data_IF_930886940065
#
_entry.id   IF_930886940065
#
_cell.length_a   1.000
_cell.length_b   1.000
_cell.length_c   1.000
_cell.angle_alpha   90.00
_cell.angle_beta   90.00
_cell.angle_gamma   90.00
#
_symmetry.space_group_name_H-M   'P 1'
#
loop_
_entity.id
_entity.type
_entity.pdbx_description
1 polymer ?
#
# COMPACT_ATOMS: atom_id res chain seq x y z
N UNK A 1 16.87 -2.81 17.71
CA UNK A 1 15.48 -3.54 17.40
C UNK A 1 14.54 -2.30 17.72
N UNK A 2 14.00 -2.25 17.01
CA UNK A 2 12.77 -0.84 17.18
C UNK A 2 11.55 -2.19 18.45
N UNK A 3 11.11 -1.03 19.19
CA UNK A 3 10.61 -1.26 20.34
C UNK A 3 8.99 -1.16 19.63
N UNK A 4 8.38 -2.79 20.00
CA UNK A 4 7.46 -3.29 19.87
C UNK A 4 6.01 -2.64 20.67
N UNK A 5 4.95 -2.24 20.09
CA UNK A 5 4.35 -1.29 20.88
C UNK A 5 2.96 -2.02 21.04
N UNK A 6 2.68 -2.25 22.28
CA UNK A 6 1.26 -2.78 22.30
C UNK A 6 -0.12 -3.07 21.42
N UNK A 7 -0.55 -3.81 21.10
CA UNK A 7 -1.59 -3.86 20.38
C UNK A 7 -2.67 -2.87 20.19
N UNK A 8 -3.29 -2.60 21.23
CA UNK A 8 -4.47 -1.30 21.75
C UNK A 8 -3.84 -0.38 21.20
N UNK A 9 -2.73 -0.21 21.57
CA UNK A 9 -1.60 1.09 21.15
C UNK A 9 -2.08 1.72 19.84
N UNK A 10 -1.52 0.38 18.96
CA UNK A 10 -1.12 0.81 17.37
C UNK A 10 -2.63 1.07 17.39
N UNK A 11 -3.93 0.29 17.16
CA UNK A 11 -5.04 0.52 16.56
C UNK A 11 -5.69 1.88 17.57
N UNK A 12 -5.16 2.04 18.45
CA UNK A 12 -6.11 3.37 19.28
C UNK A 12 -5.35 4.85 18.17
N UNK A 13 -4.21 4.34 17.73
CA UNK A 13 -3.55 5.66 16.80
C UNK A 13 -3.78 5.84 15.55
N UNK A 14 -3.72 4.53 14.99
CA UNK A 14 -4.72 4.27 13.49
C UNK A 14 -6.02 5.11 13.65
N UNK A 15 -7.09 4.91 14.64
CA UNK A 15 -8.60 5.17 14.82
C UNK A 15 -8.43 6.72 15.13
N UNK A 16 -7.30 7.48 16.04
CA UNK A 16 -7.44 9.09 15.88
C UNK A 16 -6.35 9.43 14.50
N UNK A 17 -5.42 8.60 14.17
CA UNK A 17 -5.41 9.24 12.39
C UNK A 17 -6.64 9.39 11.62
N UNK A 18 -7.57 8.29 11.68
CA UNK A 18 -8.16 7.98 10.52
C UNK A 18 -9.56 9.14 11.08
N UNK A 19 -9.80 9.23 12.01
CA UNK A 19 -10.97 9.96 12.37
C UNK A 19 -10.44 11.88 12.81
N UNK A 20 -9.21 11.97 13.24
CA UNK A 20 -8.49 13.78 13.29
C UNK A 20 -7.82 13.87 11.82
N UNK A 21 -7.53 13.47 10.87
CA UNK A 21 -6.64 13.10 9.80
C UNK A 21 -5.53 13.43 10.34
N UNK A 22 -5.06 13.29 11.77
CA UNK A 22 -3.17 13.37 11.64
C UNK A 22 -2.65 12.39 11.13
N UNK A 23 -1.68 12.71 10.54
CA UNK A 23 -0.48 12.16 9.89
C UNK A 23 0.24 11.16 10.88
N UNK A 24 0.49 10.09 10.73
CA UNK A 24 1.51 9.20 11.04
C UNK A 24 2.51 9.01 10.55
N UNK A 25 3.59 8.23 11.34
CA UNK A 25 4.51 7.20 10.69
C UNK A 25 4.31 5.81 11.57
N UNK A 26 4.43 5.12 10.24
CA UNK A 26 4.06 3.52 10.09
C UNK A 26 5.28 2.45 9.97
N UNK A 27 5.52 2.10 11.09
CA UNK A 27 6.65 1.05 11.07
C UNK A 27 5.80 -0.39 11.53
N UNK A 28 6.69 -1.06 10.18
CA UNK A 28 6.06 -2.54 9.99
C UNK A 28 7.48 -3.30 10.38
N UNK A 29 6.67 -4.79 10.92
CA UNK A 29 7.65 -5.44 11.50
C UNK A 29 8.39 -6.70 10.27
N UNK A 30 8.27 -6.42 9.16
CA UNK A 30 8.47 -6.70 7.77
C UNK A 30 9.49 -5.73 7.46
N UNK A 31 10.10 -4.29 8.20
CA UNK A 31 10.86 -3.51 7.29
C UNK A 31 11.07 -2.41 8.57
N UNK A 32 11.82 -3.14 9.30
CA UNK A 32 11.86 -2.47 10.87
C UNK A 32 12.51 -1.09 10.57
N UNK A 33 13.58 -0.68 9.73
CA UNK A 33 14.75 0.54 9.71
C UNK A 33 14.33 1.41 8.73
N UNK A 34 12.68 1.13 8.17
CA UNK A 34 11.63 1.94 7.27
C UNK A 34 10.20 2.36 8.13
N UNK A 35 10.14 3.16 7.12
CA UNK A 35 8.59 3.81 7.96
C UNK A 35 7.80 4.66 6.69
N UNK A 36 6.26 4.52 6.39
CA UNK A 36 5.84 4.57 5.62
C UNK A 36 5.12 6.18 6.50
N UNK A 37 5.00 7.69 6.13
CA UNK A 37 4.59 8.63 6.59
C UNK A 37 3.78 8.82 6.12
N UNK A 38 2.11 8.34 6.81
CA UNK A 38 0.53 8.54 5.56
C UNK A 38 -0.28 9.20 6.64
N UNK A 39 -1.35 9.60 6.19
CA UNK A 39 -2.81 9.24 6.64
C UNK A 39 -3.89 8.30 7.04
N UNK A 40 -4.31 8.06 7.78
CA UNK A 40 -4.94 6.41 7.66
C UNK A 40 -6.77 7.05 7.36
N UNK A 41 -7.16 6.51 5.93
CA UNK A 41 -7.97 6.40 5.53
C UNK A 41 -9.19 5.20 5.98
N UNK A 42 -8.69 3.81 6.27
CA UNK A 42 -9.21 2.87 6.44
C UNK A 42 -8.74 1.63 7.11
N UNK A 43 -9.50 1.57 8.16
CA UNK A 43 -8.85 0.06 8.87
C UNK A 43 -9.78 -1.17 8.85
N UNK A 44 -9.14 -1.89 8.32
CA UNK A 44 -10.30 -3.53 8.70
C UNK A 44 -9.24 -4.73 9.34
N UNK A 45 -10.19 -6.00 10.14
CA UNK A 45 -9.55 -6.45 11.03
C UNK A 45 -7.85 -6.93 10.41
N UNK A 46 -7.82 -6.97 8.91
CA UNK A 46 -6.43 -7.33 8.36
C UNK A 46 -5.54 -6.33 7.64
N UNK A 47 -6.35 -5.12 7.35
CA UNK A 47 -5.13 -4.27 6.30
C UNK A 47 -5.74 -2.49 6.96
N UNK A 48 -4.64 -1.77 6.70
CA UNK A 48 -5.02 -0.56 6.21
C UNK A 48 -5.06 0.14 5.33
N UNK A 49 -5.58 1.09 4.87
CA UNK A 49 -5.58 1.58 3.76
C UNK A 49 -5.22 3.31 3.77
N UNK A 50 -4.20 4.04 3.67
CA UNK A 50 -3.12 4.83 3.87
C UNK A 50 -3.13 5.62 2.67
N UNK A 51 -3.30 7.31 2.90
CA UNK A 51 -2.87 8.10 2.09
C UNK A 51 -1.79 8.34 1.95
N UNK A 52 -0.60 8.04 1.44
CA UNK A 52 1.01 8.01 1.61
C UNK A 52 1.49 9.35 1.22
N UNK A 53 2.93 9.53 1.95
CA UNK A 53 3.27 11.26 2.10
C UNK A 53 4.54 10.74 1.85
N UNK A 54 5.29 11.26 0.46
CA UNK A 54 6.44 11.54 1.00
C UNK A 54 7.08 12.67 1.63
N UNK A 55 8.38 12.69 1.51
CA UNK A 55 9.04 14.37 2.09
C UNK A 55 8.98 14.87 1.71
N UNK A 56 8.42 15.93 2.75
CA UNK A 56 8.02 17.53 2.69
C UNK A 56 6.73 17.31 2.67
N UNK A 57 5.87 16.39 2.85
CA UNK A 57 4.20 15.93 2.94
C UNK A 57 3.60 16.28 1.79
N UNK A 58 4.17 16.06 0.66
CA UNK A 58 3.71 15.50 -0.71
C UNK A 58 2.62 14.28 -0.74
N UNK A 59 1.45 14.34 -1.35
CA UNK A 59 0.95 12.86 -1.52
C UNK A 59 1.68 12.07 -2.67
N UNK A 60 1.61 11.16 -2.04
CA UNK A 60 2.29 10.20 -3.03
C UNK A 60 1.63 8.17 -3.18
N UNK A 61 0.56 8.86 -3.53
CA UNK A 61 -0.59 7.50 -3.84
C UNK A 61 -1.14 7.24 -2.44
N UNK A 62 -1.38 5.43 -2.67
CA UNK A 62 -2.59 5.50 -1.71
C UNK A 62 -1.32 3.81 -1.52
N UNK A 63 -1.59 3.29 -0.07
CA UNK A 63 -0.54 1.32 0.44
C UNK A 63 -1.54 1.10 0.99
N UNK A 64 -2.17 -0.56 0.83
CA UNK A 64 -2.44 -1.17 1.74
C UNK A 64 -1.09 -1.67 2.47
N UNK A 65 -0.99 -2.07 3.95
CA UNK A 65 -0.73 -2.41 4.71
C UNK A 65 -1.10 -3.57 5.53
N UNK A 66 -0.44 -4.80 5.51
CA UNK A 66 -1.11 -5.55 6.52
C UNK A 66 -1.16 -5.02 8.09
N UNK A 67 -2.74 -4.95 8.86
CA UNK A 67 -2.48 -5.01 9.93
C UNK A 67 -1.71 -5.73 11.05
N UNK A 68 -1.24 -6.34 11.11
CA UNK A 68 -0.50 -7.75 11.91
C UNK A 68 1.05 -7.41 11.73
N UNK A 69 1.55 -6.65 10.79
CA UNK A 69 2.72 -6.34 10.60
C UNK A 69 2.57 -4.93 10.76
N UNK A 70 2.20 -3.93 11.12
CA UNK A 70 2.32 -2.92 11.95
C UNK A 70 3.15 -3.32 13.30
N UNK A 71 3.95 -2.77 13.92
CA UNK A 71 4.51 -2.94 14.37
C UNK A 71 4.57 -1.48 15.82
N UNK A 72 4.81 -0.37 15.06
CA UNK A 72 4.51 0.85 15.63
C UNK A 72 3.53 2.29 15.18
N UNK A 73 2.78 2.89 15.95
CA UNK A 73 2.60 3.94 15.00
C UNK A 73 2.85 5.31 15.66
N UNK A 74 3.71 6.72 14.89
CA UNK A 74 3.59 7.39 15.83
C UNK A 74 3.05 8.40 14.96
N UNK A 75 2.82 9.13 16.02
CA UNK A 75 1.72 11.11 15.20
C UNK A 75 3.31 11.39 14.21
N UNK A 76 2.72 11.85 13.44
CA UNK A 76 3.52 13.25 12.55
C UNK A 76 3.20 14.56 12.71
N UNK A 77 3.18 15.61 13.49
CA UNK A 77 2.04 16.44 13.20
C UNK A 77 3.01 17.52 12.94
N UNK A 78 4.61 17.68 12.44
CA UNK A 78 5.32 18.60 11.85
C UNK A 78 5.09 19.59 10.65
N UNK A 79 4.37 19.01 9.54
CA UNK A 79 4.33 19.11 8.44
C UNK A 79 2.84 19.30 8.14
N UNK A 80 1.95 19.16 9.43
CA UNK A 80 0.42 19.23 9.66
C UNK A 80 -0.08 20.76 8.91
N UNK A 81 0.56 21.73 9.32
CA UNK A 81 0.23 23.34 9.29
C UNK A 81 0.15 23.16 7.20
N UNK A 82 1.19 22.55 6.96
CA UNK A 82 1.49 22.52 5.17
C UNK A 82 0.81 21.62 4.48
N UNK A 83 0.03 20.60 4.92
CA UNK A 83 -0.80 19.69 4.08
C UNK A 83 -2.09 19.82 4.12
N UNK A 84 -2.18 20.91 5.24
CA UNK A 84 -3.62 21.63 5.22
C UNK A 84 -4.08 22.82 4.01
N UNK A 85 -2.64 23.08 3.64
CA UNK A 85 -2.74 24.11 1.79
C UNK A 85 -2.52 23.38 0.98
N UNK A 86 -2.76 22.10 1.05
CA UNK A 86 -2.85 21.49 -0.43
C UNK A 86 -4.06 21.17 -0.30
N UNK A 87 -4.21 20.90 -2.43
CA UNK A 87 -5.04 20.50 -2.80
C UNK A 87 -6.13 19.15 -2.52
N UNK A 88 -4.92 18.14 -2.50
CA UNK A 88 -5.17 17.20 -1.74
C UNK A 88 -6.20 16.84 -0.27
N UNK A 89 -6.11 18.02 0.67
CA UNK A 89 -6.78 17.63 1.67
C UNK A 89 -7.95 18.25 1.64
N UNK A 90 -9.11 17.81 2.57
CA UNK A 90 -8.29 16.12 2.82
C UNK A 90 -8.01 15.07 2.42
N UNK A 91 -7.34 14.24 2.59
CA UNK A 91 -7.09 13.30 1.73
C UNK A 91 -8.66 12.26 1.10
N UNK A 92 -8.53 12.32 0.36
CA UNK A 92 -9.84 11.29 -0.48
C UNK A 92 -10.06 9.80 -0.37
N UNK A 93 -10.45 9.45 0.36
CA UNK A 93 -10.48 7.86 -0.10
C UNK A 93 -11.26 6.92 -1.10
N UNK A 94 -10.61 6.67 -2.08
CA UNK A 94 -11.58 6.76 -3.28
C UNK A 94 -12.42 5.63 -3.66
N UNK A 95 -11.71 4.54 -2.48
CA UNK A 95 -12.28 3.21 -2.27
C UNK A 95 -13.21 2.67 -0.76
N UNK A 96 -14.09 3.77 -0.76
CA UNK A 96 -14.09 4.08 0.85
C UNK A 96 -15.41 2.80 0.64
N UNK A 97 -16.59 2.22 -0.71
CA UNK A 97 -17.08 1.37 -0.34
C UNK A 97 -16.46 -0.22 -0.80
N UNK A 98 -15.54 -0.03 -0.56
CA UNK A 98 -14.40 -1.39 -0.39
C UNK A 98 -14.32 -2.54 0.81
N UNK A 99 -14.81 -3.28 0.96
CA UNK A 99 -14.56 -4.05 1.99
C UNK A 99 -12.99 -4.74 1.86
N UNK A 100 -12.14 -4.39 3.22
CA UNK A 100 -10.74 -4.38 3.38
C UNK A 100 -10.55 -6.18 4.07
N UNK A 101 -12.03 -6.71 4.57
CA UNK A 101 -11.75 -8.12 5.21
C UNK A 101 -11.51 -9.16 4.06
N UNK A 102 -12.02 -8.70 2.96
CA UNK A 102 -12.11 -9.93 1.85
C UNK A 102 -11.06 -9.36 0.58
N UNK A 103 -9.57 -10.44 1.12
CA UNK A 103 -8.46 -9.95 0.14
C UNK A 103 -8.65 -10.14 -1.17
N UNK A 104 -9.43 -11.17 -1.87
CA UNK A 104 -9.60 -11.31 -3.13
C UNK A 104 -10.71 -10.13 -3.63
N UNK A 105 -11.43 -9.91 -3.02
CA UNK A 105 -12.42 -9.07 -3.65
C UNK A 105 -12.06 -7.32 -3.70
N UNK A 106 -11.19 -7.35 -2.32
CA UNK A 106 -10.58 -5.47 -2.65
C UNK A 106 -9.54 -5.55 -3.54
N UNK A 107 -8.72 -6.10 -3.66
CA UNK A 107 -7.46 -6.49 -4.59
C UNK A 107 -8.00 -6.91 -6.35
N UNK A 108 -9.21 -7.51 -6.02
CA UNK A 108 -9.57 -7.42 -7.79
C UNK A 108 -10.31 -6.36 -7.98
N UNK A 109 -11.23 -5.48 -7.23
CA UNK A 109 -11.75 -4.54 -7.25
C UNK A 109 -9.96 -3.12 -7.37
N UNK A 110 -9.36 -3.37 -7.12
CA UNK A 110 -7.94 -2.80 -6.96
C UNK A 110 -7.73 -2.53 -8.42
N UNK A 111 -7.23 -4.24 -8.61
CA UNK A 111 -7.19 -4.55 -10.23
C UNK A 111 -8.04 -3.93 -11.59
N UNK A 112 -9.74 -3.92 -11.23
CA UNK A 112 -10.22 -3.44 -11.93
C UNK A 112 -9.63 -1.99 -12.54
N UNK A 113 -9.62 -1.17 -11.73
CA UNK A 113 -9.70 0.32 -11.18
C UNK A 113 -8.04 0.93 -11.39
N UNK A 114 -7.13 0.14 -11.52
CA UNK A 114 -5.78 0.89 -11.82
C UNK A 114 -5.31 -0.48 -12.48
N UNK A 115 -4.43 0.12 -14.02
CA UNK A 115 -4.10 -0.61 -14.99
C UNK A 115 -2.70 -1.56 -14.25
N UNK A 116 -2.08 -0.73 -13.02
CA UNK A 116 -1.13 -1.27 -12.45
C UNK A 116 -0.98 -1.00 -11.00
N UNK A 117 -0.33 -2.10 -10.60
CA UNK A 117 0.16 -2.11 -8.65
C UNK A 117 0.94 -2.81 -8.65
N UNK A 118 1.66 -2.27 -7.58
CA UNK A 118 3.20 -2.83 -6.70
C UNK A 118 2.18 -3.79 -5.66
N UNK A 119 3.12 -4.74 -5.24
CA UNK A 119 2.96 -5.71 -4.49
C UNK A 119 4.12 -5.85 -3.92
N UNK A 120 4.25 -6.60 -2.66
CA UNK A 120 5.06 -7.07 -1.65
C UNK A 120 4.93 -8.15 -1.14
N UNK A 121 5.88 -9.26 -0.79
CA UNK A 121 6.44 -10.10 0.33
C UNK A 121 6.92 -10.28 0.86
N UNK A 122 7.33 -8.89 1.90
CA UNK A 122 8.98 -8.89 2.56
C UNK A 122 9.15 -9.64 3.49
N UNK A 123 7.98 -10.80 3.98
CA UNK A 123 8.14 -12.23 4.66
C UNK A 123 9.08 -12.90 4.22
N UNK A 124 9.04 -12.95 2.77
CA UNK A 124 9.54 -13.95 2.50
C UNK A 124 10.72 -13.64 1.34
N UNK A 125 10.44 -11.80 1.18
CA UNK A 125 11.46 -11.76 -0.23
C UNK A 125 11.36 -10.04 0.22
N UNK A 126 11.78 -9.69 1.34
CA UNK A 126 11.87 -8.38 2.40
C UNK A 126 12.73 -7.41 1.19
N UNK A 127 13.26 -7.60 -0.07
CA UNK A 127 13.62 -6.38 -0.79
C UNK A 127 12.77 -6.39 -2.34
N UNK A 128 11.94 -7.50 -2.17
CA UNK A 128 11.54 -7.45 -3.58
C UNK A 128 9.97 -6.60 -3.89
N UNK A 129 9.63 -6.05 -4.92
CA UNK A 129 9.15 -5.06 -5.50
C UNK A 129 8.59 -5.31 -6.63
N UNK A 130 7.53 -5.92 -6.89
CA UNK A 130 6.70 -6.69 -7.92
C UNK A 130 5.74 -5.49 -8.48
N UNK A 131 6.00 -5.04 -9.33
CA UNK A 131 5.15 -4.03 -10.53
C UNK A 131 4.16 -4.60 -11.36
N UNK A 132 3.14 -4.74 -11.59
CA UNK A 132 2.79 -5.00 -12.71
C UNK A 132 0.34 -5.27 -13.05
N UNK A 133 0.40 -6.12 -13.68
CA UNK A 133 -1.37 -6.18 -13.05
C UNK A 133 -1.64 -7.45 -12.91
N UNK A 134 -2.90 -8.18 -12.08
CA UNK A 134 -3.24 -9.16 -11.87
C UNK A 134 -3.83 -9.75 -13.28
N UNK A 135 -3.08 -11.14 -14.15
CA UNK A 135 -4.26 -11.96 -14.99
C UNK A 135 -5.17 -12.74 -14.82
N UNK A 136 -4.86 -13.31 -13.46
CA UNK A 136 -5.68 -14.42 -13.51
C UNK A 136 -5.79 -14.34 -12.19
N UNK A 137 -6.95 -15.27 -11.40
CA UNK A 137 -7.77 -15.13 -9.94
C UNK A 137 -8.08 -16.53 -9.57
N UNK A 138 -7.79 -16.80 -8.88
CA UNK A 138 -7.74 -18.25 -7.96
C UNK A 138 -8.15 -18.10 -6.22
N UNK A 139 -8.87 -18.90 -5.94
CA UNK A 139 -9.11 -18.99 -4.26
C UNK A 139 -8.34 -18.53 -3.22
N UNK A 140 -6.94 -19.21 -3.42
CA UNK A 140 -5.95 -18.07 -2.32
C UNK A 140 -4.69 -18.04 -3.21
N UNK A 141 -5.34 -17.65 -4.28
CA UNK A 141 -3.86 -16.99 -4.85
C UNK A 141 -3.76 -16.41 -6.39
N UNK A 142 -3.16 -15.13 -7.15
CA UNK A 142 -3.19 -14.79 -8.33
C UNK A 142 -1.98 -15.43 -9.13
N UNK A 143 -2.03 -15.09 -10.81
CA UNK A 143 -1.28 -14.78 -11.21
C UNK A 143 -1.13 -13.43 -11.49
N UNK A 144 0.22 -12.67 -11.23
CA UNK A 144 1.03 -11.70 -11.80
C UNK A 144 1.74 -11.54 -12.69
N UNK A 145 1.13 -10.53 -13.72
CA UNK A 145 2.03 -10.13 -14.80
C UNK A 145 3.11 -8.92 -14.45
N UNK A 146 4.38 -9.25 -13.99
CA UNK A 146 5.30 -7.77 -13.59
C UNK A 146 5.65 -7.54 -14.44
N UNK A 147 6.15 -6.05 -14.60
CA UNK A 147 7.13 -5.29 -15.44
C UNK A 147 8.81 -5.79 -14.94
N UNK A 148 9.43 -6.05 -16.03
CA UNK A 148 10.54 -6.15 -15.34
C UNK A 148 11.88 -5.36 -14.98
N UNK A 149 12.91 -5.21 -14.05
CA UNK A 149 13.83 -4.06 -13.67
C UNK A 149 14.29 -3.16 -15.52
N UNK A 150 14.33 -4.09 -16.73
CA UNK A 150 14.75 -3.18 -17.59
C UNK A 150 13.30 -2.15 -18.58
N UNK A 151 12.10 -2.59 -17.25
CA UNK A 151 10.66 -1.50 -18.38
C UNK A 151 10.08 -2.27 -19.08
N UNK A 152 10.24 -3.46 -18.92
CA UNK A 152 9.67 -4.47 -20.42
C UNK A 152 8.64 -5.24 -19.21
N UNK A 153 7.21 -5.99 -20.25
CA UNK A 153 6.71 -6.94 -19.46
C UNK A 153 7.53 -8.02 -19.77
N UNK A 154 7.30 -8.91 -18.85
CA UNK A 154 7.98 -10.37 -18.59
C UNK A 154 7.25 -11.14 -19.19
N UNK A 155 7.83 -12.17 -19.66
CA UNK A 155 7.78 -13.15 -20.83
C UNK A 155 6.97 -14.77 -19.84
N UNK A 156 7.14 -14.19 -18.51
CA UNK A 156 6.46 -15.30 -17.25
C UNK A 156 5.43 -14.04 -16.34
N UNK A 157 4.63 -15.13 -15.98
CA UNK A 157 4.02 -14.77 -14.91
C UNK A 157 4.10 -15.33 -13.54
N UNK A 158 4.64 -14.33 -12.40
CA UNK A 158 4.24 -15.28 -11.26
C UNK A 158 3.30 -15.46 -10.51
N UNK A 159 3.41 -16.34 -9.46
CA UNK A 159 2.13 -16.73 -8.21
C UNK A 159 2.17 -16.18 -7.11
N UNK A 160 1.34 -15.28 -6.45
CA UNK A 160 1.22 -14.87 -5.24
C UNK A 160 -0.04 -15.13 -4.49
N UNK A 161 0.78 -15.63 -3.44
CA UNK A 161 -0.61 -16.49 -2.23
C UNK A 161 -1.04 -14.78 -1.48
N UNK A 162 -2.41 -15.08 -1.51
CA UNK A 162 -2.91 -13.55 -0.81
C UNK A 162 -2.25 -13.33 0.76
N UNK A 163 -1.93 -14.76 1.54
CA UNK A 163 -1.49 -14.68 2.59
C UNK A 163 0.45 -13.91 2.96
N UNK A 164 0.76 -14.52 1.89
CA UNK A 164 2.26 -13.66 1.54
C UNK A 164 2.21 -12.25 1.44
N UNK A 165 1.38 -11.16 0.74
CA UNK A 165 1.18 -10.28 0.65
C UNK A 165 1.14 -9.43 2.04
N UNK A 166 2.05 -8.70 1.92
CA UNK A 166 2.62 -7.82 3.10
C UNK A 166 1.65 -6.19 2.71
N UNK A 167 1.88 -5.91 1.74
CA UNK A 167 1.77 -4.56 0.94
C UNK A 167 1.25 -4.67 -0.61
N UNK A 168 0.27 -3.60 -0.68
CA UNK A 168 0.02 -2.98 -2.00
C UNK A 168 -0.06 -1.63 -2.25
N UNK A 169 0.67 -1.58 -3.22
CA UNK A 169 0.93 0.33 -3.34
C UNK A 169 0.21 0.68 -4.88
N UNK A 170 -0.94 1.77 -4.79
CA UNK A 170 -1.16 1.98 -5.83
C UNK A 170 -1.35 3.68 -5.93
N UNK A 171 -0.99 3.90 -7.44
CA UNK A 171 -0.76 5.71 -7.50
C UNK A 171 0.17 5.76 -6.87
N UNK A 172 1.44 5.52 -6.78
CA UNK A 172 2.72 6.20 -6.15
C UNK A 172 3.69 6.13 -7.68
N UNK A 173 4.17 7.52 -7.48
CA UNK A 173 4.98 8.11 -8.73
C UNK A 173 5.83 6.59 -9.21
N UNK A 174 6.40 6.14 -8.65
CA UNK A 174 7.42 5.29 -9.48
C UNK A 174 6.96 4.39 -10.20
N UNK A 175 6.03 3.63 -9.26
CA UNK A 175 5.09 2.44 -10.09
C UNK A 175 4.17 3.16 -11.53
N UNK A 176 4.03 4.90 -11.38
CA UNK A 176 3.42 5.41 -12.40
C UNK A 176 4.47 5.42 -13.77
N UNK A 177 5.40 5.67 -13.27
CA UNK A 177 7.20 6.62 -14.40
C UNK A 177 7.23 4.33 -14.85
N UNK A 178 7.07 3.69 -13.67
CA UNK A 178 7.33 2.27 -14.61
C UNK A 178 6.60 2.07 -15.55
N UNK A 179 5.03 1.46 -15.72
CA UNK A 179 4.25 1.70 -16.21
C UNK A 179 4.25 2.56 -17.50
N UNK A 180 4.42 3.89 -17.39
CA UNK A 180 4.58 4.54 -18.52
C UNK A 180 5.91 4.25 -19.62
N UNK A 181 7.24 3.71 -18.95
CA UNK A 181 7.93 3.09 -19.97
C UNK A 181 7.44 2.08 -20.26
N UNK A 182 6.53 0.80 -19.98
CA UNK A 182 6.94 -0.38 -19.91
C UNK A 182 5.51 -0.41 -21.04
N UNK A 183 4.60 0.93 -21.38
CA UNK A 183 3.72 0.95 -22.13
C UNK A 183 2.65 -0.34 -21.84
N UNK A 184 2.06 -0.32 -23.34
CA UNK A 184 0.60 -0.83 -23.11
C UNK A 184 1.26 -2.65 -22.49
N UNK A 185 0.29 -3.50 -21.60
CA UNK A 185 0.83 -4.89 -21.64
C UNK A 185 0.59 -5.60 -23.04
N UNK A 186 1.01 -6.51 -23.17
CA UNK A 186 0.62 -7.10 -24.31
C UNK A 186 -0.46 -7.98 -24.29
N UNK A 187 -1.18 -8.02 -25.60
CA UNK A 187 -2.45 -9.00 -25.71
C UNK A 187 -2.01 -10.52 -25.45
N UNK A 188 -2.80 -11.14 -25.12
CA UNK A 188 -2.78 -12.49 -25.18
C UNK A 188 -3.24 -12.98 -26.50
#
# INVERSE_FOLDING_TARGET
>A
MAKLQKRSKVISRLNCSQDELVPVKIYRSVAPDEHDEAIVLQISQGWVLLAVLRDGGYFNGYTLVRLGNISRVVFSRTFLPFLRTQDFWPPANPWKSLDLAAEQAFLSRLAELNSVLSIHEEVREPDKLWIGTVDRWKKNSFWFHCIDPDGTWSETLIKVRYEHLTRVDVHDDYALVVKAVAGPRPAE
#
